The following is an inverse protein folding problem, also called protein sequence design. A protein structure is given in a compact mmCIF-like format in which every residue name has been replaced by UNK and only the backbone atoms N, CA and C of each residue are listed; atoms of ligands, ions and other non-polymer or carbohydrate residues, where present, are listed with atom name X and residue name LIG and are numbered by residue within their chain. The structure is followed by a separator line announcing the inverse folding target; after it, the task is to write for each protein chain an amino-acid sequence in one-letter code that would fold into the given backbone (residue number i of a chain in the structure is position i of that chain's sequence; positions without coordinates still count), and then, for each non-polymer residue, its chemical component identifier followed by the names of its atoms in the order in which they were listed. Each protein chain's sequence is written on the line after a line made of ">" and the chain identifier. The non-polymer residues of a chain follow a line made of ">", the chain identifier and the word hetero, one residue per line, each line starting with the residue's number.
data_IF_994077092538
#
_entry.id   IF_994077092538
#
_cell.length_a   1.000
_cell.length_b   1.000
_cell.length_c   1.000
_cell.angle_alpha   90.00
_cell.angle_beta   90.00
_cell.angle_gamma   90.00
#
_symmetry.space_group_name_H-M   'P 1'
#
loop_
_entity.id
_entity.type
_entity.pdbx_description
1 polymer ?
#
# COMPACT_ATOMS: atom_id res chain seq x y z
N UNK A 1 -22.48 13.56 -14.99
CA UNK A 1 -22.79 12.02 -14.66
C UNK A 1 -21.88 11.23 -15.23
N UNK A 2 -21.17 11.54 -16.45
CA UNK A 2 -20.12 10.36 -16.69
C UNK A 2 -19.19 10.59 -16.35
N UNK A 3 -18.65 11.49 -15.77
CA UNK A 3 -17.13 11.93 -15.12
C UNK A 3 -17.16 11.04 -13.89
N UNK A 4 -18.21 11.28 -12.76
CA UNK A 4 -18.45 10.05 -11.73
C UNK A 4 -18.12 8.79 -11.91
N UNK A 5 -18.97 8.46 -12.72
CA UNK A 5 -18.78 7.24 -12.88
C UNK A 5 -17.51 6.51 -13.87
N UNK A 6 -16.92 7.22 -14.36
CA UNK A 6 -15.72 6.78 -14.85
C UNK A 6 -14.46 7.13 -13.76
N UNK A 7 -14.54 7.70 -12.96
CA UNK A 7 -13.72 8.10 -11.81
C UNK A 7 -13.67 6.88 -10.45
N UNK A 8 -15.44 6.75 -9.98
CA UNK A 8 -15.76 5.75 -10.02
C UNK A 8 -15.22 4.33 -10.52
N UNK A 9 -15.26 3.71 -11.76
CA UNK A 9 -14.49 2.29 -12.45
C UNK A 9 -12.77 2.43 -12.44
N UNK A 10 -12.49 3.68 -12.02
CA UNK A 10 -11.29 4.20 -11.74
C UNK A 10 -10.60 3.48 -10.05
N UNK A 11 -10.97 3.85 -9.57
CA UNK A 11 -11.25 3.35 -7.78
C UNK A 11 -11.51 2.04 -7.86
N UNK A 12 -12.88 1.31 -8.91
CA UNK A 12 -13.27 0.39 -8.12
C UNK A 12 -12.34 -0.86 -9.29
N UNK A 13 -11.58 0.08 -10.78
CA UNK A 13 -10.87 -0.85 -11.71
C UNK A 13 -9.40 -0.83 -11.06
N UNK A 14 -8.78 0.00 -9.93
CA UNK A 14 -7.64 -0.48 -9.15
C UNK A 14 -6.87 -2.29 -9.25
N UNK A 15 -7.38 -2.98 -8.61
CA UNK A 15 -7.61 -4.08 -8.72
C UNK A 15 -7.23 -4.71 -10.35
N UNK A 16 -8.08 -4.49 -11.21
CA UNK A 16 -8.31 -4.88 -12.83
C UNK A 16 -6.96 -4.36 -13.65
N UNK A 17 -7.00 -3.25 -13.60
CA UNK A 17 -5.89 -2.33 -14.04
C UNK A 17 -4.19 -2.99 -13.18
N UNK A 18 -4.74 -3.50 -12.42
CA UNK A 18 -3.28 -3.95 -11.47
C UNK A 18 -2.79 -5.21 -12.12
N UNK A 19 -3.75 -5.87 -12.44
CA UNK A 19 -3.92 -7.66 -13.06
C UNK A 19 -3.56 -7.28 -14.56
N UNK A 20 -3.99 -6.47 -15.31
CA UNK A 20 -3.56 -6.26 -16.30
C UNK A 20 -2.22 -5.85 -16.90
N UNK A 21 -1.41 -4.56 -15.65
CA UNK A 21 0.12 -4.55 -15.56
C UNK A 21 0.61 -5.77 -14.99
N UNK A 22 0.47 -6.48 -14.67
CA UNK A 22 0.96 -8.23 -14.33
C UNK A 22 1.05 -8.84 -15.79
N UNK A 23 -0.19 -8.90 -16.43
CA UNK A 23 0.21 -9.68 -17.54
C UNK A 23 1.12 -9.08 -18.27
N UNK A 24 0.66 -7.96 -18.77
CA UNK A 24 1.75 -7.16 -19.49
C UNK A 24 2.89 -7.19 -19.20
N UNK A 25 3.89 -6.68 -17.77
CA UNK A 25 4.68 -7.05 -17.96
C UNK A 25 4.89 -8.94 -17.92
N UNK A 26 4.80 -9.71 -17.75
CA UNK A 26 4.65 -11.18 -17.84
C UNK A 26 4.60 -11.34 -19.23
N UNK A 27 4.33 -11.10 -19.93
CA UNK A 27 3.69 -11.61 -21.57
C UNK A 27 4.95 -10.54 -22.13
N UNK A 28 5.54 -9.58 -21.93
CA UNK A 28 6.45 -8.66 -22.41
C UNK A 28 7.67 -9.59 -21.44
N UNK A 29 8.07 -10.11 -20.18
CA UNK A 29 9.40 -10.57 -20.45
C UNK A 29 9.29 -11.52 -21.38
N UNK A 30 8.72 -12.54 -20.99
CA UNK A 30 8.54 -13.70 -21.45
C UNK A 30 8.68 -13.52 -23.33
N UNK A 31 7.47 -12.76 -24.05
CA UNK A 31 8.48 -12.40 -25.39
C UNK A 31 9.77 -11.94 -25.39
N UNK A 32 10.30 -11.06 -24.95
CA UNK A 32 11.83 -10.48 -25.07
C UNK A 32 12.72 -11.38 -24.89
N UNK A 33 12.32 -12.55 -23.83
CA UNK A 33 13.26 -13.59 -23.73
C UNK A 33 13.22 -14.41 -24.64
N UNK A 34 12.29 -15.00 -25.80
CA UNK A 34 12.05 -15.39 -26.70
C UNK A 34 12.30 -14.78 -27.87
N UNK A 35 13.60 -13.06 -27.56
CA UNK A 35 13.93 -12.90 -28.84
C UNK A 35 13.00 -12.16 -29.65
N UNK A 36 12.00 -11.90 -29.31
CA UNK A 36 10.33 -11.09 -30.52
C UNK A 36 10.98 -9.54 -29.81
N UNK A 37 11.02 -9.00 -31.36
CA UNK A 37 10.79 -7.35 -31.41
C UNK A 37 10.14 -6.50 -30.45
N UNK A 38 10.08 -5.66 -30.10
CA UNK A 38 9.26 -5.24 -28.72
C UNK A 38 8.18 -4.41 -29.05
N UNK A 39 7.88 -4.01 -30.22
CA UNK A 39 6.93 -3.39 -31.59
C UNK A 39 6.00 -4.06 -30.96
N UNK A 40 6.24 -5.48 -31.67
CA UNK A 40 5.30 -6.93 -31.62
C UNK A 40 4.96 -7.48 -30.99
N UNK A 41 5.70 -6.95 -29.93
CA UNK A 41 4.99 -7.55 -28.41
C UNK A 41 4.35 -6.93 -27.83
N UNK A 42 3.85 -5.61 -27.76
CA UNK A 42 3.29 -4.61 -27.53
C UNK A 42 2.01 -4.29 -28.15
N UNK A 43 2.32 -4.86 -29.38
CA UNK A 43 0.88 -4.91 -30.36
C UNK A 43 0.15 -5.90 -30.08
N UNK A 44 0.78 -7.39 -29.78
CA UNK A 44 0.57 -8.65 -29.45
C UNK A 44 -0.57 -8.56 -27.77
N UNK A 45 0.31 -7.73 -26.79
CA UNK A 45 -0.02 -7.77 -25.69
C UNK A 45 -1.40 -7.12 -25.73
N UNK A 46 -1.73 -6.02 -26.29
CA UNK A 46 -2.25 -4.95 -26.77
C UNK A 46 -4.01 -5.63 -27.54
N UNK A 47 -3.83 -6.59 -28.56
CA UNK A 47 -4.51 -7.88 -28.52
C UNK A 47 -5.16 -8.97 -27.45
N UNK A 48 -4.70 -8.82 -26.36
CA UNK A 48 -4.82 -9.82 -25.83
C UNK A 48 -5.14 -9.19 -24.11
N UNK A 49 -5.08 -7.69 -24.59
CA UNK A 49 -5.74 -7.07 -22.84
C UNK A 49 -7.01 -6.96 -23.38
N UNK A 50 -7.93 -7.19 -21.90
CA UNK A 50 -9.38 -7.51 -21.50
C UNK A 50 -9.38 -6.08 -21.09
N UNK A 51 -8.83 -4.92 -21.28
CA UNK A 51 -9.25 -3.52 -20.92
C UNK A 51 -9.09 -2.35 -21.98
N UNK A 52 -9.97 -1.92 -22.45
CA UNK A 52 -10.00 -1.01 -24.10
C UNK A 52 -9.16 0.41 -23.99
N UNK A 53 -8.80 0.64 -22.56
CA UNK A 53 -8.19 1.50 -22.57
C UNK A 53 -6.59 1.40 -22.38
N UNK A 54 -6.10 0.25 -21.47
CA UNK A 54 -4.88 -0.32 -21.85
C UNK A 54 -4.38 -0.54 -23.00
N UNK A 55 -5.27 -0.86 -23.93
CA UNK A 55 -5.18 -2.08 -25.39
C UNK A 55 -4.61 -0.62 -26.35
N UNK A 56 -5.79 0.45 -25.70
CA UNK A 56 -5.11 1.80 -26.97
C UNK A 56 -4.01 2.13 -26.20
N UNK A 57 -3.14 2.38 -25.05
CA UNK A 57 -2.07 2.73 -24.29
C UNK A 57 -0.83 2.32 -24.49
N UNK A 58 -1.39 0.32 -24.93
CA UNK A 58 0.35 -0.17 -25.49
C UNK A 58 0.56 -0.30 -26.92
N UNK A 59 -0.77 -0.12 -28.00
CA UNK A 59 -1.06 0.61 -28.88
C UNK A 59 -0.17 1.68 -29.12
N UNK A 60 -0.16 2.81 -28.57
CA UNK A 60 0.35 4.07 -28.32
C UNK A 60 2.15 3.82 -28.27
N UNK A 61 1.92 3.06 -27.22
CA UNK A 61 3.36 2.65 -27.04
C UNK A 61 4.06 1.80 -28.13
N UNK A 62 3.66 1.10 -28.78
CA UNK A 62 4.19 0.25 -29.97
C UNK A 62 4.80 1.04 -30.77
N UNK A 63 3.66 2.15 -31.60
CA UNK A 63 3.92 3.33 -31.96
C UNK A 63 4.85 4.41 -31.71
N UNK A 64 4.91 4.74 -30.43
CA UNK A 64 6.01 5.57 -30.02
C UNK A 64 7.55 4.82 -30.12
N UNK A 65 7.71 3.85 -29.79
CA UNK A 65 8.95 2.72 -29.88
C UNK A 65 9.27 2.76 -31.26
N UNK A 66 8.73 2.31 -31.61
CA UNK A 66 8.10 2.15 -33.59
C UNK A 66 9.28 3.62 -33.90
N UNK A 67 8.85 4.66 -33.62
CA UNK A 67 9.27 5.83 -33.69
C UNK A 67 10.73 6.20 -33.38
N UNK A 68 11.69 4.99 -32.77
CA UNK A 68 13.17 5.01 -32.26
C UNK A 68 13.18 5.72 -31.20
N UNK A 69 12.19 6.00 -29.98
CA UNK A 69 12.21 6.28 -28.94
C UNK A 69 12.06 5.26 -28.46
N UNK A 70 12.98 4.92 -26.86
CA UNK A 70 12.86 3.68 -25.56
C UNK A 70 11.56 3.50 -25.15
N UNK A 71 11.44 2.68 -24.93
CA UNK A 71 10.02 1.50 -23.65
C UNK A 71 10.18 2.63 -23.02
N UNK A 72 10.74 2.72 -21.75
CA UNK A 72 10.71 3.88 -20.81
C UNK A 72 10.20 4.87 -21.16
N UNK A 73 10.45 5.92 -22.37
CA UNK A 73 9.83 7.23 -22.43
C UNK A 73 8.25 6.83 -23.18
N UNK A 74 8.11 5.62 -23.86
CA UNK A 74 6.93 5.44 -24.05
C UNK A 74 6.00 5.51 -23.27
N UNK A 75 6.23 4.35 -22.23
CA UNK A 75 5.20 3.98 -21.10
C UNK A 75 5.37 5.40 -20.34
N UNK A 76 6.10 6.16 -19.95
CA UNK A 76 5.53 7.21 -19.78
C UNK A 76 4.88 8.53 -19.56
N UNK A 77 4.50 8.55 -21.27
CA UNK A 77 3.23 9.20 -21.89
C UNK A 77 2.13 8.72 -21.18
N UNK A 78 1.86 7.18 -20.55
CA UNK A 78 0.73 6.74 -19.68
C UNK A 78 0.90 6.55 -18.25
N UNK A 79 1.13 7.68 -17.70
CA UNK A 79 1.42 7.81 -15.75
C UNK A 79 0.44 7.31 -15.41
N UNK A 80 -1.19 6.82 -15.81
CA UNK A 80 -2.34 6.40 -15.39
C UNK A 80 -2.38 4.96 -15.21
N UNK A 81 -1.74 4.30 -16.04
CA UNK A 81 -1.18 2.65 -16.53
C UNK A 81 -0.23 2.58 -16.13
N UNK A 82 1.01 2.98 -16.14
CA UNK A 82 2.48 2.52 -15.58
C UNK A 82 2.86 3.90 -14.87
N UNK A 83 3.11 3.26 -13.34
CA UNK A 83 3.42 4.12 -12.11
C UNK A 83 4.68 4.38 -12.71
N UNK A 84 5.45 5.66 -12.02
CA UNK A 84 6.95 5.97 -12.54
C UNK A 84 7.61 5.14 -12.15
N UNK A 85 7.23 4.25 -11.04
CA UNK A 85 8.41 2.89 -10.62
C UNK A 85 8.72 2.37 -11.47
N UNK A 86 7.77 1.89 -12.04
CA UNK A 86 7.99 0.77 -12.95
C UNK A 86 8.56 1.36 -14.55
N UNK A 87 8.07 2.51 -14.52
CA UNK A 87 8.96 3.41 -15.74
C UNK A 87 10.57 3.37 -15.26
N UNK A 88 11.13 3.67 -14.65
CA UNK A 88 11.93 3.85 -13.88
C UNK A 88 12.86 2.98 -13.98
N UNK A 89 12.36 1.71 -13.51
CA UNK A 89 13.15 0.73 -13.49
C UNK A 89 13.43 0.12 -14.92
N UNK A 90 12.61 -0.36 -16.06
CA UNK A 90 12.75 -0.12 -17.12
C UNK A 90 13.58 0.79 -17.89
N UNK A 91 13.57 2.00 -17.81
CA UNK A 91 14.96 2.85 -17.93
C UNK A 91 15.99 2.27 -17.67
N UNK A 92 16.33 1.81 -16.21
CA UNK A 92 17.32 0.99 -15.98
C UNK A 92 17.72 -0.56 -16.74
N UNK A 93 16.75 -1.40 -16.89
CA UNK A 93 16.90 -2.25 -17.59
C UNK A 93 16.67 -1.82 -19.14
N UNK A 94 16.51 -0.93 -19.71
CA UNK A 94 17.04 -1.04 -21.70
C UNK A 94 18.50 0.02 -21.54
N UNK A 95 18.89 0.34 -20.94
CA UNK A 95 20.05 0.99 -20.49
C UNK A 95 21.38 0.11 -19.89
N UNK A 96 20.74 -0.87 -19.18
CA UNK A 96 21.73 -2.11 -18.57
C UNK A 96 21.88 -3.11 -19.90
N UNK A 97 20.86 -3.38 -20.33
CA UNK A 97 20.26 -4.63 -21.84
C UNK A 97 20.08 -5.67 -20.67
N UNK A 98 19.17 -5.70 -19.79
CA UNK A 98 18.60 -6.40 -18.95
C UNK A 98 17.29 -6.01 -18.47
N UNK A 99 16.51 -5.93 -19.63
CA UNK A 99 14.98 -5.60 -19.69
C UNK A 99 14.11 -6.54 -19.45
N UNK A 100 14.98 -7.90 -19.68
CA UNK A 100 13.93 -8.97 -19.60
C UNK A 100 13.67 -9.52 -17.95
N UNK A 101 15.14 -9.09 -17.15
CA UNK A 101 14.74 -9.45 -15.53
C UNK A 101 14.23 -8.72 -14.78
N UNK A 102 14.31 -7.11 -15.52
CA UNK A 102 13.86 -5.91 -14.58
C UNK A 102 12.21 -6.54 -15.15
N UNK A 103 11.79 -6.66 -16.27
CA UNK A 103 10.40 -7.07 -16.25
C UNK A 103 9.77 -7.81 -16.15
N UNK A 104 10.64 -9.22 -15.74
CA UNK A 104 10.59 -10.77 -14.58
C UNK A 104 10.37 -9.86 -13.03
N UNK A 105 10.99 -8.84 -12.83
CA UNK A 105 10.91 -8.50 -11.40
C UNK A 105 9.52 -7.51 -11.26
N UNK A 106 9.68 -6.50 -12.15
CA UNK A 106 7.98 -5.72 -12.35
C UNK A 106 7.19 -6.66 -12.17
N UNK A 107 7.29 -8.24 -12.95
CA UNK A 107 5.45 -9.32 -12.83
C UNK A 107 5.79 -9.46 -11.49
N UNK A 108 7.11 -10.24 -10.92
CA UNK A 108 6.46 -10.97 -9.21
C UNK A 108 6.40 -9.68 -8.30
N UNK A 109 6.61 -8.49 -8.76
CA UNK A 109 6.65 -7.01 -7.66
C UNK A 109 4.45 -6.67 -8.08
N UNK A 110 4.41 -7.18 -9.05
CA UNK A 110 3.19 -7.32 -8.99
C UNK A 110 2.43 -8.02 -9.14
N UNK A 111 2.64 -9.13 -8.65
CA UNK A 111 1.93 -10.36 -8.47
C UNK A 111 1.57 -10.56 -7.01
N UNK A 112 2.76 -9.99 -6.07
CA UNK A 112 3.25 -9.74 -4.82
C UNK A 112 2.11 -8.99 -4.23
N UNK A 113 1.92 -7.62 -5.08
CA UNK A 113 1.37 -6.80 -4.91
C UNK A 113 -0.24 -7.26 -4.67
N UNK A 114 -0.91 -8.08 -5.99
CA UNK A 114 -2.27 -8.07 -6.24
C UNK A 114 -2.59 -9.68 -4.75
N UNK A 115 -1.54 -10.56 -4.96
CA UNK A 115 -1.54 -11.39 -3.56
C UNK A 115 -2.02 -10.42 -2.03
N UNK A 116 -1.29 -9.55 -1.88
CA UNK A 116 -1.31 -8.41 -0.58
C UNK A 116 -2.37 -8.24 -0.70
N UNK A 117 -2.85 -7.69 -1.37
CA UNK A 117 -4.32 -6.54 -2.07
C UNK A 117 -5.67 -7.39 -1.46
N UNK A 118 -5.01 -9.30 -1.96
CA UNK A 118 -6.61 -10.22 -2.24
C UNK A 118 -6.66 -10.12 -0.47
N UNK A 119 -5.21 -10.60 0.48
CA UNK A 119 -5.08 -10.71 1.80
C UNK A 119 -5.86 -9.67 2.09
N UNK A 120 -5.16 -8.48 2.35
CA UNK A 120 -5.71 -7.21 2.64
C UNK A 120 -7.34 -7.00 2.40
N UNK A 121 -7.76 -7.23 1.30
CA UNK A 121 -9.47 -7.52 1.04
C UNK A 121 -10.33 -8.57 1.81
N UNK A 122 -9.77 -9.65 1.68
CA UNK A 122 -10.22 -10.81 2.19
C UNK A 122 -10.32 -10.07 4.08
N UNK A 123 -9.34 -10.00 4.64
CA UNK A 123 -8.89 -9.44 5.89
C UNK A 123 -9.96 -8.22 6.62
N UNK A 124 -10.13 -7.36 5.81
CA UNK A 124 -10.84 -6.99 6.00
C UNK A 124 -12.64 -7.03 5.92
N UNK A 125 -12.87 -7.76 4.93
CA UNK A 125 -14.08 -8.17 4.83
C UNK A 125 -15.30 -8.64 6.07
N UNK A 126 -14.13 -9.42 7.25
CA UNK A 126 -14.62 -10.17 8.54
C UNK A 126 -14.72 -8.56 9.17
N UNK A 127 -13.83 -8.08 9.56
CA UNK A 127 -14.26 -6.35 10.46
C UNK A 127 -15.03 -5.42 9.60
N UNK A 128 -15.52 -5.67 8.77
CA UNK A 128 -16.56 -4.85 8.28
C UNK A 128 -17.88 -5.39 8.75
N UNK A 129 -18.12 -6.97 8.37
CA UNK A 129 -19.41 -7.11 8.97
C UNK A 129 -19.54 -7.17 10.78
N UNK A 130 -18.45 -7.27 10.90
CA UNK A 130 -18.46 -7.30 12.85
C UNK A 130 -18.85 -5.78 13.36
N UNK A 131 -18.08 -5.25 12.53
CA UNK A 131 -18.74 -3.55 12.58
C UNK A 131 -20.32 -2.62 12.62
N UNK A 132 -20.55 -3.67 11.27
CA UNK A 132 -22.08 -3.21 10.86
C UNK A 132 -22.98 -3.85 12.23
N UNK A 133 -22.39 -5.56 12.00
CA UNK A 133 -23.49 -5.55 13.46
C UNK A 133 -22.90 -4.87 14.87
N UNK A 134 -21.78 -4.82 15.20
CA UNK A 134 -21.75 -3.75 16.36
C UNK A 134 -22.61 -2.16 15.95
N UNK A 135 -22.50 -1.65 15.17
CA UNK A 135 -23.07 -0.38 14.61
C UNK A 135 -24.58 -0.57 14.98
N UNK A 136 -24.79 -1.90 14.33
CA UNK A 136 -26.72 -2.39 14.06
C UNK A 136 -26.94 -2.87 15.52
N UNK A 137 -26.33 -3.25 16.55
CA UNK A 137 -26.35 -3.44 17.59
C UNK A 137 -26.85 -1.95 19.05
N UNK A 138 -25.77 -1.13 18.58
CA UNK A 138 -25.87 0.19 19.11
C UNK A 138 -27.35 1.04 18.76
N UNK A 139 -27.67 0.91 17.56
CA UNK A 139 -28.33 1.96 17.29
C UNK A 139 -30.33 0.98 17.24
N UNK A 140 -30.33 -0.22 17.14
CA UNK A 140 -31.33 -0.88 16.90
C UNK A 140 -32.03 -1.19 18.37
N UNK A 141 -31.29 -1.44 19.42
CA UNK A 141 -31.37 -2.15 20.25
C UNK A 141 -31.88 -1.13 21.52
N UNK A 142 -30.84 0.18 21.38
CA UNK A 142 -31.89 1.06 22.71
C UNK A 142 -33.13 1.84 22.29
N UNK A 143 -32.66 1.43 20.35
CA UNK A 143 -34.16 2.55 19.53
C UNK A 143 -35.69 1.60 20.07
N UNK A 144 -35.33 0.00 20.55
CA UNK A 144 -36.73 -0.99 20.76
C UNK A 144 -37.04 -1.55 21.92
N UNK A 145 -36.07 -1.85 22.48
CA UNK A 145 -35.38 -1.98 23.86
C UNK A 145 -35.89 -1.64 25.26
N UNK A 146 -34.88 -0.19 24.86
CA UNK A 146 -34.71 0.83 25.68
C UNK A 146 -36.02 2.22 25.91
N UNK A 147 -36.84 2.07 24.92
CA UNK A 147 -38.04 2.65 25.00
C UNK A 147 -38.96 2.61 26.24
N UNK A 148 -39.63 0.77 25.88
CA UNK A 148 -40.33 0.23 26.92
C UNK A 148 -39.76 0.26 28.40
N UNK A 149 -37.96 -0.16 28.90
CA UNK A 149 -37.45 0.00 30.23
C UNK A 149 -37.56 1.65 30.09
N UNK A 150 -37.45 2.66 29.92
CA UNK A 150 -37.52 4.08 30.05
C UNK A 150 -39.24 4.09 30.23
N UNK A 151 -40.04 4.18 29.67
CA UNK A 151 -41.52 4.22 29.45
C UNK A 151 -42.08 3.59 31.12
N UNK A 152 -41.44 2.35 31.80
CA UNK A 152 -41.44 1.70 33.05
C UNK A 152 -40.49 2.73 34.29
N UNK A 153 -39.07 2.77 33.78
CA UNK A 153 -39.04 3.55 34.84
C UNK A 153 -39.06 4.97 35.01
N UNK A 154 -39.36 5.68 34.16
CA UNK A 154 -40.11 7.11 34.06
C UNK A 154 -41.45 6.96 35.05
N UNK A 155 -41.97 5.82 35.42
CA UNK A 155 -43.30 5.81 36.02
C UNK A 155 -42.80 5.76 37.68
N UNK A 156 -41.86 5.16 37.83
CA UNK A 156 -40.89 5.21 39.22
C UNK A 156 -40.07 5.98 39.66
N UNK A 157 -40.20 7.25 38.95
CA UNK A 157 -38.96 8.16 39.82
C UNK A 157 -37.89 8.25 39.98
N UNK A 158 -36.76 6.87 39.72
CA UNK A 158 -35.42 6.17 40.08
C UNK A 158 -34.57 7.31 38.75
N UNK A 159 -33.82 7.46 39.65
CA UNK A 159 -32.26 8.25 38.64
C UNK A 159 -32.04 6.84 37.87
N UNK A 160 -31.63 7.19 36.14
CA UNK A 160 -31.55 6.61 35.74
C UNK A 160 -29.78 6.83 35.93
N UNK A 161 -29.26 4.99 35.23
CA UNK A 161 -27.53 4.98 35.64
C UNK A 161 -26.70 6.04 34.41
N UNK A 162 -25.84 6.05 34.74
CA UNK A 162 -24.85 6.65 33.34
C UNK A 162 -24.65 6.18 32.69
N UNK A 163 -24.38 5.18 32.29
CA UNK A 163 -24.27 4.11 30.91
C UNK A 163 -25.68 4.31 30.18
N UNK A 164 -27.05 4.39 30.83
CA UNK A 164 -28.21 4.32 29.92
C UNK A 164 -28.39 5.89 29.54
N UNK A 165 -27.74 6.53 29.86
CA UNK A 165 -27.70 8.22 29.98
C UNK A 165 -26.97 8.48 28.75
N UNK A 166 -25.71 7.79 28.85
CA UNK A 166 -24.80 8.18 27.59
C UNK A 166 -25.29 6.92 26.24
N UNK A 167 -26.01 6.43 26.74
CA UNK A 167 -26.66 5.43 25.11
C UNK A 167 -27.85 6.83 24.70
N UNK A 168 -28.48 7.26 25.39
CA UNK A 168 -29.86 7.70 25.16
C UNK A 168 -28.95 9.07 24.21
N UNK A 169 -27.98 9.82 24.87
CA UNK A 169 -27.18 10.83 23.79
C UNK A 169 -26.14 10.17 22.73
N UNK A 170 -26.01 8.84 22.90
CA UNK A 170 -25.65 8.29 21.05
C UNK A 170 -26.74 7.65 20.64
N UNK A 171 -27.98 7.20 21.07
CA UNK A 171 -29.42 7.23 20.45
C UNK A 171 -29.66 8.70 19.63
N UNK A 172 -29.65 9.64 20.07
CA UNK A 172 -30.16 11.09 19.15
C UNK A 172 -29.38 11.61 18.63
N UNK A 173 -27.60 10.80 18.37
CA UNK A 173 -26.58 11.74 17.86
C UNK A 173 -26.49 10.73 16.61
N UNK A 174 -27.73 9.34 16.54
CA UNK A 174 -28.02 8.42 15.57
C UNK A 174 -28.37 9.45 14.48
N UNK A 175 -29.24 10.48 14.45
CA UNK A 175 -29.15 11.08 13.07
C UNK A 175 -28.62 11.82 12.44
N UNK A 176 -27.83 12.13 13.26
CA UNK A 176 -26.29 13.12 12.74
C UNK A 176 -25.44 11.91 12.21
N UNK A 177 -25.60 10.64 12.27
CA UNK A 177 -24.57 9.77 11.49
C UNK A 177 -24.37 10.05 9.84
N UNK A 178 -25.96 10.00 9.41
CA UNK A 178 -25.93 10.16 7.67
C UNK A 178 -24.64 11.80 7.68
N UNK A 179 -25.53 13.01 8.08
CA UNK A 179 -24.88 13.94 7.52
C UNK A 179 -23.26 14.24 7.83
N UNK A 180 -22.75 13.34 8.89
CA UNK A 180 -21.38 13.15 9.34
C UNK A 180 -20.12 12.35 8.53
N UNK A 181 -21.14 10.95 7.94
CA UNK A 181 -20.31 10.10 7.15
C UNK A 181 -20.11 10.80 5.65
N UNK A 182 -21.08 11.75 5.35
CA UNK A 182 -21.16 12.70 3.96
C UNK A 182 -20.07 13.34 4.28
N UNK A 183 -19.86 14.40 5.15
CA UNK A 183 -18.55 15.25 5.33
C UNK A 183 -17.36 14.58 5.57
N UNK A 184 -17.54 13.47 6.20
CA UNK A 184 -16.42 13.04 6.36
C UNK A 184 -15.60 11.76 4.72
N UNK A 185 -16.49 11.22 4.05
CA UNK A 185 -16.61 11.07 2.37
C UNK A 185 -15.81 12.36 1.54
N UNK A 186 -16.69 13.62 2.08
CA UNK A 186 -16.38 14.81 1.23
C UNK A 186 -14.85 15.04 1.92
N UNK A 187 -14.58 15.05 2.52
CA UNK A 187 -13.36 15.65 3.34
C UNK A 187 -11.94 14.46 2.91
N UNK A 188 -12.52 13.22 2.93
CA UNK A 188 -11.36 11.83 2.27
C UNK A 188 -11.19 12.54 1.10
N UNK A 189 -12.27 12.71 0.07
CA UNK A 189 -12.32 13.10 -1.26
C UNK A 189 -11.16 14.36 -1.40
N UNK A 190 -11.58 14.89 -0.91
CA UNK A 190 -10.25 16.71 -0.81
C UNK A 190 -9.06 16.44 -0.08
N UNK A 191 -8.77 15.17 0.95
CA UNK A 191 -7.61 15.02 0.85
C UNK A 191 -7.11 14.08 0.13
N UNK A 192 -7.70 13.14 -0.37
CA UNK A 192 -7.53 13.00 -1.73
C UNK A 192 -6.63 13.33 -2.42
N UNK A 193 -7.22 14.30 -3.34
CA UNK A 193 -7.05 15.59 -4.34
C UNK A 193 -6.01 16.12 -3.68
N UNK A 194 -5.72 16.05 -2.78
CA UNK A 194 -4.80 16.95 -2.10
C UNK A 194 -3.71 16.38 -2.07
N UNK A 195 -3.33 14.70 -2.12
CA UNK A 195 -2.44 14.43 -2.16
C UNK A 195 -1.20 14.19 -3.44
N UNK A 196 -2.05 14.98 -4.19
CA UNK A 196 -1.02 15.59 -5.59
C UNK A 196 -0.56 16.92 -5.48
N UNK A 197 0.00 17.14 -4.24
CA UNK A 197 0.56 18.53 -4.16
C UNK A 197 1.41 18.13 -3.14
N UNK A 198 3.02 18.55 -3.74
CA UNK A 198 4.53 18.12 -3.28
C UNK A 198 4.62 18.42 -2.16
N UNK A 199 3.97 19.47 -1.30
CA UNK A 199 3.79 19.86 0.01
C UNK A 199 3.29 19.37 1.26
N UNK A 200 2.07 18.28 0.13
CA UNK A 200 1.24 17.38 1.62
C UNK A 200 1.77 16.24 1.04
N UNK A 201 2.79 15.55 -0.11
CA UNK A 201 3.41 14.80 -0.31
C UNK A 201 4.67 14.42 0.86
N UNK A 202 5.23 15.73 1.14
CA UNK A 202 6.77 15.39 2.44
C UNK A 202 5.89 15.96 3.33
N UNK A 203 4.49 16.70 3.73
CA UNK A 203 4.67 16.38 4.55
C UNK A 203 4.20 14.61 5.49
N UNK A 204 3.08 14.29 4.27
CA UNK A 204 2.65 12.54 4.49
C UNK A 204 4.01 12.18 4.45
N UNK A 205 4.80 12.43 3.75
CA UNK A 205 5.96 10.95 4.26
C UNK A 205 6.71 11.47 5.65
N UNK A 206 6.97 12.44 6.50
CA UNK A 206 7.33 12.85 7.37
C UNK A 206 6.43 12.11 8.18
N UNK A 207 4.90 12.15 8.52
CA UNK A 207 4.02 12.02 9.80
C UNK A 207 4.08 10.23 9.14
N UNK A 208 4.26 9.50 8.14
CA UNK A 208 4.42 8.32 7.66
C UNK A 208 5.69 7.67 8.24
N UNK A 209 6.85 8.44 8.48
CA UNK A 209 7.90 7.42 8.49
C UNK A 209 7.86 7.71 10.34
N UNK A 210 7.11 8.51 11.10
CA UNK A 210 6.86 8.40 12.20
C UNK A 210 6.15 7.94 13.29
N UNK A 211 5.36 7.32 12.46
CA UNK A 211 4.51 5.93 12.65
C UNK A 211 5.24 5.08 13.35
N UNK A 212 5.34 4.42 14.76
CA UNK A 212 5.45 3.18 15.06
C UNK A 212 5.36 2.01 14.27
N UNK A 213 6.45 1.20 13.89
CA UNK A 213 5.65 0.21 12.51
C UNK A 213 6.14 0.50 11.30
N UNK A 214 4.79 1.37 10.82
CA UNK A 214 4.43 2.02 9.66
C UNK A 214 6.17 2.26 9.08
N UNK A 215 6.75 3.33 9.75
CA UNK A 215 7.98 3.86 8.99
C UNK A 215 9.06 2.62 9.01
N UNK A 216 9.50 1.74 9.57
CA UNK A 216 10.03 0.69 9.56
C UNK A 216 9.69 -0.16 8.68
N UNK A 217 8.23 -0.01 8.46
CA UNK A 217 7.83 -1.36 7.53
C UNK A 217 8.23 -0.63 5.46
N UNK A 218 8.30 0.91 5.72
CA UNK A 218 8.47 1.73 4.60
C UNK A 218 10.20 1.93 4.28
N UNK A 219 10.92 2.00 5.40
CA UNK A 219 12.18 1.96 5.48
C UNK A 219 13.07 0.57 4.68
N UNK A 220 12.33 -0.76 5.00
CA UNK A 220 12.28 -1.97 4.77
C UNK A 220 12.26 -1.71 3.51
N UNK A 221 11.24 -1.64 2.67
CA UNK A 221 10.41 -1.78 1.43
C UNK A 221 10.84 -0.86 0.86
N UNK A 222 11.73 0.47 0.94
CA UNK A 222 12.52 1.39 0.20
C UNK A 222 14.18 0.55 -0.05
N UNK A 223 14.26 0.35 1.28
CA UNK A 223 15.72 -0.59 0.56
C UNK A 223 15.80 -1.58 -0.32
N UNK A 224 14.46 -2.49 0.32
CA UNK A 224 14.28 -3.49 -0.56
C UNK A 224 14.66 -3.84 -2.02
N UNK A 225 13.40 -2.74 -2.55
CA UNK A 225 13.90 -2.15 -4.12
C UNK A 225 14.82 -1.47 -4.59
N UNK A 226 15.97 -0.94 -3.52
CA UNK A 226 16.95 -0.38 -4.18
C UNK A 226 17.99 -1.33 -4.24
N UNK A 227 18.12 -2.28 -3.34
CA UNK A 227 18.94 -3.17 -3.55
C UNK A 227 18.32 -4.17 -4.29
N UNK A 228 17.35 -4.46 -4.73
CA UNK A 228 17.05 -5.49 -5.83
C UNK A 228 17.43 -4.28 -7.28
N UNK A 229 16.99 -3.16 -7.41
CA UNK A 229 17.17 -2.56 -8.57
C UNK A 229 19.17 -2.44 -9.07
N UNK A 230 19.66 -1.93 -7.66
CA UNK A 230 20.78 -1.96 -7.93
C UNK A 230 21.69 -3.56 -8.00
N UNK A 231 21.36 -4.55 -7.51
CA UNK A 231 21.71 -5.76 -7.46
C UNK A 231 21.65 -6.22 -9.37
N UNK A 232 20.72 -5.76 -9.79
CA UNK A 232 20.13 -6.07 -11.61
C UNK A 232 21.01 -4.99 -12.07
N UNK A 233 21.30 -3.54 -11.69
CA UNK A 233 21.80 -2.94 -12.44
C UNK A 233 23.88 -3.08 -12.37
N UNK A 234 24.10 -3.50 -11.24
CA UNK A 234 25.29 -3.87 -11.29
C UNK A 234 25.77 -4.85 -11.49
N UNK A 235 25.04 -6.11 -11.53
CA UNK A 235 24.80 -7.39 -11.97
C UNK A 235 24.89 -7.60 -13.48
N UNK A 236 24.39 -6.17 -14.24
CA UNK A 236 24.80 -6.20 -16.01
C UNK A 236 26.42 -5.68 -16.16
N UNK A 237 26.97 -5.20 -15.58
CA UNK A 237 28.08 -4.30 -15.82
C UNK A 237 28.11 -2.81 -16.02
N UNK A 238 26.87 -2.01 -15.25
CA UNK A 238 26.96 -0.67 -15.01
C UNK A 238 27.80 -0.28 -13.67
N UNK A 239 28.56 0.57 -14.30
CA UNK A 239 29.46 1.45 -13.26
C UNK A 239 28.61 1.42 -12.05
N UNK A 240 29.23 1.15 -10.68
CA UNK A 240 28.76 1.11 -9.52
C UNK A 240 27.76 2.45 -9.24
N UNK A 241 28.45 3.40 -9.38
CA UNK A 241 28.03 4.81 -8.94
C UNK A 241 26.56 5.40 -9.91
N UNK A 242 26.65 4.95 -11.21
CA UNK A 242 25.13 4.91 -11.89
C UNK A 242 24.04 3.97 -11.93
N UNK A 243 24.82 2.89 -11.46
CA UNK A 243 24.07 1.68 -10.62
C UNK A 243 23.06 2.40 -9.33
N UNK A 244 23.69 2.47 -8.75
CA UNK A 244 23.54 3.29 -7.55
C UNK A 244 22.32 4.37 -7.57
N UNK A 245 22.76 5.20 -8.47
CA UNK A 245 21.71 6.14 -9.06
C UNK A 245 20.51 5.91 -9.67
N UNK A 246 20.69 4.88 -10.78
CA UNK A 246 19.38 4.38 -11.02
C UNK A 246 18.49 3.61 -10.35
N UNK A 247 19.46 2.77 -9.33
CA UNK A 247 18.79 2.31 -8.27
C UNK A 247 17.82 3.46 -7.08
N UNK A 248 18.50 4.33 -6.86
CA UNK A 248 17.62 5.09 -6.08
C UNK A 248 16.62 5.89 -6.63
N UNK A 249 16.94 6.30 -8.13
CA UNK A 249 15.75 6.89 -8.55
C UNK A 249 14.64 5.63 -8.84
N UNK A 250 14.77 4.77 -8.25
CA UNK A 250 13.43 3.70 -8.84
C UNK A 250 12.81 3.88 -7.53
N UNK A 251 13.23 4.69 -6.22
CA UNK A 251 12.57 5.23 -4.81
C UNK A 251 11.11 5.63 -5.17
N UNK A 252 10.35 5.91 -4.29
CA UNK A 252 8.99 6.99 -4.18
C UNK A 252 9.77 8.11 -3.39
N UNK A 253 10.53 8.00 -2.67
CA UNK A 253 10.80 8.65 -1.17
C UNK A 253 11.56 9.39 -1.70
N UNK A 254 11.86 10.65 -1.85
CA UNK A 254 12.82 11.87 -2.14
C UNK A 254 14.08 11.77 -1.62
N UNK A 255 13.71 11.37 0.08
CA UNK A 255 14.76 11.44 1.34
C UNK A 255 15.35 10.63 1.04
N UNK A 256 14.98 9.42 0.79
CA UNK A 256 16.14 8.08 0.13
C UNK A 256 16.61 8.41 -1.27
N UNK A 257 16.81 8.74 -2.06
CA UNK A 257 16.96 8.95 -3.18
C UNK A 257 17.94 9.76 -3.30
N UNK A 258 18.03 11.10 -2.46
CA UNK A 258 19.18 11.67 -2.22
C UNK A 258 20.15 11.05 -1.56
N UNK A 259 19.58 10.66 -0.16
CA UNK A 259 20.66 9.80 0.64
C UNK A 259 21.42 8.64 0.48
N UNK A 260 21.25 7.77 -0.75
CA UNK A 260 21.66 6.75 -1.38
C UNK A 260 22.51 6.92 -2.82
N UNK A 261 22.04 8.74 -3.18
CA UNK A 261 22.99 9.39 -3.95
C UNK A 261 24.22 9.78 -3.29
N UNK A 262 24.05 10.15 -1.96
CA UNK A 262 24.85 10.90 -1.43
C UNK A 262 25.89 9.39 -0.94
N UNK A 263 25.39 8.20 -0.64
CA UNK A 263 26.42 7.67 -0.22
C UNK A 263 26.84 7.07 -1.08
N UNK A 264 26.48 6.66 -2.34
CA UNK A 264 27.30 6.27 -3.55
C UNK A 264 28.20 7.47 -3.94
N UNK A 265 28.41 8.63 -3.43
CA UNK A 265 29.37 9.86 -3.55
C UNK A 265 30.60 8.90 -3.02
N UNK A 266 30.28 8.73 -1.68
CA UNK A 266 30.98 8.51 -0.39
C UNK A 266 31.67 7.12 -0.63
N UNK A 267 31.13 6.36 -1.80
CA UNK A 267 31.84 4.81 -2.29
C UNK A 267 33.13 5.65 -2.87
N UNK A 268 33.04 6.48 -4.09
CA UNK A 268 34.05 6.88 -4.93
C UNK A 268 35.13 7.42 -3.93
N UNK A 269 34.64 8.12 -2.80
CA UNK A 269 35.70 8.36 -2.14
C UNK A 269 36.68 7.33 -0.96
N UNK A 270 36.14 6.00 -1.39
CA UNK A 270 36.86 5.34 -0.41
C UNK A 270 36.31 4.57 0.49
N UNK A 271 35.26 4.85 0.56
CA UNK A 271 34.54 4.85 1.41
C UNK A 271 33.82 3.16 1.39
N UNK A 272 33.95 1.79 2.19
CA UNK A 272 33.14 0.78 1.80
C UNK A 272 31.95 1.01 1.50
N UNK A 273 31.68 0.14 0.55
CA UNK A 273 29.75 0.28 0.49
C UNK A 273 29.13 -0.13 1.72
N UNK A 274 29.62 -1.18 2.67
CA UNK A 274 28.79 -1.45 3.99
C UNK A 274 28.69 -0.36 4.62
N UNK A 275 29.77 0.25 4.73
CA UNK A 275 29.81 1.36 5.56
C UNK A 275 28.86 2.75 5.06
N UNK A 276 29.46 3.24 3.91
CA UNK A 276 28.11 4.08 3.31
C UNK A 276 26.46 4.31 3.33
N UNK A 277 26.47 2.93 3.29
CA UNK A 277 24.84 2.23 3.20
C UNK A 277 24.34 2.24 4.99
N UNK A 278 25.46 1.81 6.06
CA UNK A 278 24.87 2.39 7.33
C UNK A 278 24.92 3.26 7.47
N UNK A 279 25.79 4.60 7.30
CA UNK A 279 25.74 5.67 7.97
C UNK A 279 24.65 6.72 7.02
N UNK A 280 23.80 6.09 6.04
CA UNK A 280 22.82 6.60 5.37
C UNK A 280 21.41 6.06 6.90
N UNK A 281 21.62 5.37 7.38
CA UNK A 281 20.31 4.92 8.66
C UNK A 281 19.45 4.74 7.98
N UNK A 282 19.20 4.24 6.52
CA UNK A 282 18.18 3.59 5.99
C UNK A 282 18.18 2.10 6.29
N UNK A 283 19.34 1.05 6.06
CA UNK A 283 19.19 -0.13 6.16
C UNK A 283 19.16 -1.19 7.43
N UNK A 284 18.19 -1.62 7.12
CA UNK A 284 18.60 -2.96 8.51
C UNK A 284 19.98 -3.42 8.57
N UNK A 285 19.90 -3.60 9.63
CA UNK A 285 21.50 -4.54 10.27
C UNK A 285 21.74 -5.99 9.42
N UNK A 286 20.47 -6.57 9.37
CA UNK A 286 20.85 -7.49 8.25
C UNK A 286 20.95 -7.41 6.96
N UNK A 287 20.68 -6.75 6.69
CA UNK A 287 20.87 -6.18 4.95
C UNK A 287 22.29 -5.42 4.80
N UNK A 288 22.50 -4.77 5.81
CA UNK A 288 23.79 -4.13 5.69
C UNK A 288 25.04 -5.33 5.89
N UNK A 289 24.52 -6.59 6.68
CA UNK A 289 25.66 -7.53 7.10
C UNK A 289 26.30 -8.52 5.56
N UNK A 290 24.62 -8.76 4.58
CA UNK A 290 24.89 -8.57 3.45
C UNK A 290 25.26 -8.34 2.56
N UNK A 291 25.56 -7.28 2.25
CA UNK A 291 26.15 -6.08 1.85
C UNK A 291 27.88 -6.04 2.05
N UNK A 292 27.98 -6.39 3.16
CA UNK A 292 29.22 -6.60 3.84
C UNK A 292 29.53 -7.83 3.61
N UNK A 293 29.18 -8.96 3.51
CA UNK A 293 29.61 -10.12 3.07
C UNK A 293 30.15 -9.97 1.39
N UNK A 294 28.91 -9.60 0.56
CA UNK A 294 28.67 -9.10 -0.81
C UNK A 294 30.37 -8.42 -1.48
N UNK A 295 30.24 -7.21 -0.62
CA UNK A 295 31.54 -6.40 -0.94
C UNK A 295 33.16 -7.48 -0.35
N UNK A 296 33.41 -8.28 1.03
CA UNK A 296 34.22 -8.85 0.93
C UNK A 296 34.70 -9.85 -0.03
N UNK A 297 34.02 -10.67 -0.13
CA UNK A 297 34.07 -11.94 -1.59
C UNK A 297 33.60 -11.69 -2.42
N UNK A 298 33.74 -10.38 -3.08
CA UNK A 298 33.46 -9.88 -4.48
C UNK A 298 32.33 -10.51 -5.13
N UNK A 299 31.10 -10.59 -4.19
CA UNK A 299 29.87 -11.11 -4.96
C UNK A 299 28.32 -10.13 -4.29
N UNK A 300 28.80 -8.81 -4.54
CA UNK A 300 28.29 -8.31 -4.40
C UNK A 300 26.62 -8.20 -4.89
N UNK A 301 26.58 -8.23 -6.38
CA UNK A 301 25.12 -8.66 -6.90
C UNK A 301 24.26 -9.33 -5.81
N UNK A 302 24.91 -10.85 -6.04
CA UNK A 302 23.88 -11.77 -5.50
C UNK A 302 23.62 -11.30 -4.24
N UNK A 303 24.56 -10.56 -3.15
CA UNK A 303 24.32 -10.77 -1.85
C UNK A 303 23.14 -9.50 -1.42
N UNK A 304 23.15 -8.36 -2.89
CA UNK A 304 22.38 -7.53 -2.76
C UNK A 304 20.28 -7.92 -3.24
N UNK A 305 20.60 -9.08 -4.13
CA UNK A 305 19.81 -9.84 -4.46
C UNK A 305 19.21 -10.60 -3.44
N UNK A 306 20.00 -11.04 -1.97
CA UNK A 306 19.51 -11.88 -1.00
C UNK A 306 18.84 -10.83 0.22
N UNK A 307 19.83 -9.51 -0.20
CA UNK A 307 19.28 -8.30 0.81
C UNK A 307 17.89 -7.99 0.57
N UNK A 308 17.62 -7.68 -0.82
CA UNK A 308 16.29 -7.37 -0.98
C UNK A 308 15.16 -8.62 -0.99
N UNK A 309 15.49 -9.58 -1.03
CA UNK A 309 14.87 -10.94 -0.42
C UNK A 309 14.27 -11.05 0.99
N UNK A 310 15.74 -10.44 1.48
CA UNK A 310 15.80 -10.88 2.94
C UNK A 310 14.46 -9.25 3.57
N UNK A 311 14.44 -8.33 3.00
CA UNK A 311 13.47 -7.29 3.25
C UNK A 311 12.02 -7.50 2.71
N UNK A 312 12.37 -7.73 1.63
CA UNK A 312 10.24 -8.44 1.40
C UNK A 312 10.10 -9.19 2.41
N UNK A 313 10.63 -10.52 2.48
CA UNK A 313 10.02 -11.53 3.88
C UNK A 313 9.56 -11.03 4.94
N UNK A 314 10.92 -9.43 5.29
CA UNK A 314 10.14 -8.81 6.57
C UNK A 314 9.09 -8.26 6.57
N UNK A 315 8.88 -7.56 5.19
CA UNK A 315 7.97 -6.93 4.67
C UNK A 315 6.64 -7.54 5.07
N UNK A 316 6.28 -8.65 4.52
CA UNK A 316 5.34 -9.69 4.27
C UNK A 316 4.95 -10.12 6.01
N UNK A 317 5.77 -10.36 6.98
CA UNK A 317 5.73 -11.11 8.08
C UNK A 317 5.52 -9.61 8.94
N UNK A 318 5.64 -8.43 8.58
CA UNK A 318 4.86 -7.30 9.38
C UNK A 318 3.63 -6.97 8.94
N UNK A 319 3.26 -7.30 7.65
CA UNK A 319 1.84 -7.36 7.25
C UNK A 319 0.68 -8.56 7.60
N UNK A 320 1.53 -9.87 8.04
CA UNK A 320 0.50 -10.58 8.49
C UNK A 320 0.85 -10.65 9.84
N UNK A 321 1.59 -9.98 10.92
CA UNK A 321 1.20 -9.92 12.61
C UNK A 321 0.38 -8.71 12.34
N UNK A 322 0.51 -7.62 11.41
CA UNK A 322 -0.93 -6.41 11.79
C UNK A 322 -2.52 -6.78 11.03
N UNK A 323 -1.88 -7.97 10.72
CA UNK A 323 -3.47 -8.50 10.12
C UNK A 323 -3.85 -9.50 11.23
N UNK A 324 -2.84 -10.36 11.98
CA UNK A 324 -3.47 -11.48 12.43
C UNK A 324 -3.87 -10.75 14.14
N UNK A 325 -3.46 -9.27 14.36
CA UNK A 325 -3.44 -8.18 15.66
C UNK A 325 -5.27 -8.08 15.20
N UNK A 326 -5.54 -7.75 14.35
CA UNK A 326 -6.94 -7.47 13.88
C UNK A 326 -8.38 -8.28 14.57
N UNK A 327 -7.99 -9.48 14.50
CA UNK A 327 -9.14 -10.37 14.57
C UNK A 327 -9.65 -10.51 16.48
N UNK A 328 -8.11 -10.59 17.09
CA UNK A 328 -8.60 -10.30 18.97
C UNK A 328 -9.04 -9.07 19.50
N UNK A 329 -8.46 -7.95 18.62
CA UNK A 329 -8.98 -6.18 18.37
C UNK A 329 -10.55 -6.19 18.40
N UNK A 330 -11.12 -7.09 17.41
CA UNK A 330 -12.40 -7.10 17.35
C UNK A 330 -13.09 -7.89 18.06
N UNK A 331 -12.68 -8.89 18.39
CA UNK A 331 -13.33 -9.84 20.10
C UNK A 331 -13.79 -9.07 20.99
N UNK A 332 -12.64 -8.36 21.63
CA UNK A 332 -12.58 -7.08 22.43
C UNK A 332 -13.47 -6.23 22.43
N UNK A 333 -13.51 -5.28 21.31
CA UNK A 333 -14.48 -4.63 20.78
C UNK A 333 -15.57 -5.00 20.60
N UNK A 334 -16.01 -6.13 20.11
CA UNK A 334 -17.46 -6.50 20.36
C UNK A 334 -18.07 -6.95 21.38
N UNK A 335 -17.29 -7.17 22.28
CA UNK A 335 -17.65 -7.61 23.80
C UNK A 335 -17.67 -6.76 24.51
N UNK A 336 -17.09 -5.40 24.60
CA UNK A 336 -17.66 -3.90 25.22
C UNK A 336 -18.22 -3.49 24.93
N UNK A 337 -18.88 -3.56 23.27
CA UNK A 337 -20.25 -2.79 22.59
C UNK A 337 -21.21 -3.64 23.37
N UNK A 338 -21.10 -5.18 23.32
CA UNK A 338 -22.09 -5.95 23.92
C UNK A 338 -22.68 -5.43 25.62
N UNK A 339 -21.24 -5.66 26.07
CA UNK A 339 -21.33 -5.45 27.65
C UNK A 339 -22.09 -3.94 27.81
N UNK A 340 -21.29 -3.19 27.04
CA UNK A 340 -22.30 -1.43 27.44
C UNK A 340 -23.73 -1.51 26.96
N UNK A 341 -24.13 -2.27 26.39
CA UNK A 341 -25.64 -2.38 25.81
C UNK A 341 -26.03 -2.87 26.43
N UNK A 342 -25.81 -4.21 27.36
CA UNK A 342 -26.16 -4.93 28.54
C UNK A 342 -26.42 -4.00 29.10
N UNK A 343 -25.17 -3.48 29.72
CA UNK A 343 -25.33 -1.90 31.06
C UNK A 343 -26.47 -1.34 31.36
N UNK A 344 -26.36 -1.25 30.16
CA UNK A 344 -27.31 0.45 29.12
C UNK A 344 -28.67 -0.23 29.72
N UNK A 345 -28.94 -1.30 29.26
CA UNK A 345 -30.14 -1.69 29.28
C UNK A 345 -30.81 -2.44 30.86
N UNK A 346 -29.60 -3.55 31.07
CA UNK A 346 -30.34 -3.77 32.67
C UNK A 346 -29.69 -2.95 33.61
N UNK A 347 -28.83 -2.16 33.87
CA UNK A 347 -28.63 -1.03 34.79
C UNK A 347 -29.92 -0.45 35.40
N UNK A 348 -30.65 -0.05 34.58
CA UNK A 348 -32.58 1.01 35.06
C UNK A 348 -33.11 -0.52 35.90
N UNK A 349 -32.99 -1.34 35.64
CA UNK A 349 -33.90 -2.42 36.32
C UNK A 349 -33.62 -3.21 37.42
N UNK A 350 -32.05 -3.33 37.11
CA UNK A 350 -31.73 -3.68 38.58
C UNK A 350 -31.62 -2.06 40.17
N UNK A 351 -31.52 -1.38 39.69
CA UNK A 351 -31.99 -0.15 40.43
C UNK A 351 -33.20 0.01 40.97
N UNK A 352 -34.29 -0.13 40.09
CA UNK A 352 -35.37 -0.14 40.09
C UNK A 352 -35.91 -1.20 41.59
N UNK A 353 -35.01 -2.68 40.77
CA UNK A 353 -35.00 -3.65 42.05
C UNK A 353 -34.46 -3.37 43.44
N UNK A 354 -33.42 -2.66 43.77
CA UNK A 354 -32.77 -2.48 44.53
C UNK A 354 -33.26 -1.44 45.57
N UNK A 355 -34.45 -0.30 44.92
CA UNK A 355 -34.96 0.36 45.55
C UNK A 355 -36.42 0.38 46.23
N UNK A 356 -36.65 -1.52 45.80
CA UNK A 356 -38.19 -1.92 46.61
C UNK A 356 -37.87 -2.35 47.64
#
# INVERSE_FOLDING_TARGET
>A
MNDLLERLQLLLGGSRLARERLLFYQGLATMMKAGIHICRSLESLARQSSYPAFAEALRGCAAYVGRGNSLSQALSVYPQFFPPYGVRLVHVGETSGRLHAILEHLARHGEASLQAQGRLQAALLYPAVVLLLCLGFLVIVPATLLQGVLDFVASMDVPLPLSTRFMLLLARFSWWIPPLLLVGIALASVLLRGLNSERVRLGLEHALFHLPGVGRALRIAACSQFCRALSLAYGAGVVFLEAVRLAAQASPWRSFEVSMEEAGQRVMQGTPISGAFRDSGWFAPAMIHMIAAGEASGRLAEMLSQAAQVGEQQLDHAVEVALSAVQPSLLLLAGLVVGFVLSATLGPMLKVIESL
#
